data_IF_034554046629
#
_entry.id   IF_034554046629
#
_cell.length_a   1.000
_cell.length_b   1.000
_cell.length_c   1.000
_cell.angle_alpha   90.00
_cell.angle_beta   90.00
_cell.angle_gamma   90.00
#
_symmetry.space_group_name_H-M   'P 1'
#
loop_
_entity.id
_entity.type
_entity.pdbx_description
1 polymer ?
#
# COMPACT_ATOMS: atom_id res chain seq x y z
N UNK A 1 -1.26 6.08 -39.47
CA UNK A 1 -0.94 6.19 -38.02
C UNK A 1 -1.90 6.30 -37.43
N UNK A 2 -2.64 5.63 -36.80
CA UNK A 2 -4.04 5.97 -35.73
C UNK A 2 -3.85 6.09 -34.98
N UNK A 3 -3.85 6.94 -33.81
CA UNK A 3 -3.19 6.92 -32.32
C UNK A 3 -4.62 6.12 -31.29
N UNK A 4 -3.52 5.20 -30.29
CA UNK A 4 -4.88 4.02 -29.77
C UNK A 4 -5.52 5.22 -28.26
N UNK A 5 -6.87 5.04 -28.44
CA UNK A 5 -7.18 5.51 -27.53
C UNK A 5 -6.74 5.03 -25.73
N UNK A 6 -6.70 6.32 -25.12
CA UNK A 6 -6.33 6.77 -24.09
C UNK A 6 -7.09 5.64 -22.97
N UNK A 7 -6.56 5.35 -22.32
CA UNK A 7 -6.94 4.54 -20.91
C UNK A 7 -8.18 5.15 -19.96
N UNK A 8 -9.48 4.77 -19.89
CA UNK A 8 -10.25 5.50 -18.86
C UNK A 8 -9.78 5.86 -17.43
N UNK A 9 -10.16 7.17 -17.84
CA UNK A 9 -9.66 7.73 -16.47
C UNK A 9 -9.85 7.05 -15.28
N UNK A 10 -9.19 6.40 -14.74
CA UNK A 10 -9.58 5.65 -13.07
C UNK A 10 -10.31 6.60 -12.40
N UNK A 11 -11.53 6.19 -12.50
CA UNK A 11 -12.48 7.01 -11.28
C UNK A 11 -12.14 6.77 -10.10
N UNK A 12 -11.43 7.47 -8.98
CA UNK A 12 -11.23 7.39 -7.72
C UNK A 12 -12.71 7.46 -6.80
N UNK A 13 -12.80 6.41 -6.47
CA UNK A 13 -14.40 6.47 -5.93
C UNK A 13 -14.18 7.36 -4.40
N UNK A 14 -15.22 8.47 -5.46
CA UNK A 14 -15.51 9.71 -3.94
C UNK A 14 -15.95 9.38 -2.42
N UNK A 15 -15.51 9.49 -1.55
CA UNK A 15 -16.10 9.22 -0.37
C UNK A 15 -14.65 8.13 0.88
N UNK A 16 -13.72 7.84 -0.03
CA UNK A 16 -12.69 7.01 1.58
C UNK A 16 -12.36 8.83 2.45
N UNK A 17 -12.58 8.22 3.65
CA UNK A 17 -11.41 8.68 4.74
C UNK A 17 -10.10 9.60 4.39
N UNK A 18 -10.07 10.63 4.53
CA UNK A 18 -8.70 11.49 4.26
C UNK A 18 -7.84 11.11 5.72
N UNK A 19 -7.09 9.97 5.70
CA UNK A 19 -5.77 10.38 6.44
C UNK A 19 -4.98 11.06 6.84
N UNK A 20 -4.82 12.08 7.78
CA UNK A 20 -4.09 13.71 7.44
C UNK A 20 -2.74 12.67 7.78
N UNK A 21 -1.49 13.54 7.24
CA UNK A 21 -0.10 13.17 7.24
C UNK A 21 0.37 13.75 8.40
N UNK A 22 1.55 13.26 8.92
CA UNK A 22 2.55 13.82 10.22
C UNK A 22 3.49 13.41 9.01
N UNK A 23 4.35 14.46 9.15
CA UNK A 23 5.58 14.46 8.52
C UNK A 23 5.76 14.24 6.89
N UNK A 24 4.99 14.39 6.72
CA UNK A 24 4.86 13.65 5.00
C UNK A 24 4.58 12.16 4.86
N UNK A 25 4.15 11.71 6.41
CA UNK A 25 3.74 9.99 6.19
C UNK A 25 2.54 9.64 7.33
N UNK A 26 1.72 8.83 6.40
CA UNK A 26 0.80 8.25 6.93
C UNK A 26 1.04 6.98 7.42
N UNK A 27 1.06 6.62 8.90
CA UNK A 27 1.25 5.12 9.57
C UNK A 27 -0.06 4.64 9.42
N UNK A 28 -0.47 3.55 8.73
CA UNK A 28 -1.36 2.60 8.90
C UNK A 28 -1.49 1.43 9.93
N UNK A 29 -2.53 0.76 10.35
CA UNK A 29 -2.73 -0.99 10.76
C UNK A 29 -3.70 -1.26 10.43
N UNK A 30 -3.89 -2.59 9.59
CA UNK A 30 -5.38 -3.21 9.25
C UNK A 30 -5.83 -3.63 10.61
N UNK A 31 -7.27 -4.12 9.95
CA UNK A 31 -7.74 -4.05 11.55
C UNK A 31 -7.63 -5.12 12.40
N UNK A 32 -6.94 -6.03 11.57
CA UNK A 32 -6.69 -7.26 11.83
C UNK A 32 -5.02 -7.35 13.05
N UNK A 33 -4.66 -6.19 13.09
CA UNK A 33 -3.07 -5.69 13.01
C UNK A 33 -2.26 -6.44 12.61
N UNK A 34 -2.20 -7.47 11.95
CA UNK A 34 -1.29 -8.48 10.78
C UNK A 34 -0.48 -7.38 10.49
N UNK A 35 -0.60 -6.30 9.85
CA UNK A 35 0.32 -5.87 8.47
C UNK A 35 0.15 -3.94 8.80
N UNK A 36 1.46 -3.82 8.91
CA UNK A 36 1.46 -2.12 9.51
C UNK A 36 2.28 -1.45 8.03
N UNK A 37 1.43 -0.36 7.06
CA UNK A 37 1.94 -0.12 6.96
C UNK A 37 2.33 2.11 6.27
N UNK A 38 3.79 2.21 6.04
CA UNK A 38 3.63 3.66 5.95
C UNK A 38 3.44 3.93 4.33
N UNK A 39 2.81 4.97 3.81
CA UNK A 39 2.38 5.91 3.14
C UNK A 39 3.17 7.05 3.20
N UNK A 40 3.54 7.54 1.86
CA UNK A 40 4.05 8.65 0.97
C UNK A 40 3.76 9.25 0.01
N UNK A 41 4.08 10.24 -0.64
CA UNK A 41 3.50 10.92 -1.85
C UNK A 41 4.43 9.96 -3.26
N UNK A 42 5.38 8.76 -2.64
CA UNK A 42 6.26 8.48 -3.47
C UNK A 42 5.75 6.83 -3.33
N UNK A 43 5.95 6.36 -2.60
CA UNK A 43 5.61 5.06 -1.97
C UNK A 43 4.34 4.61 -0.66
N UNK A 44 4.68 3.58 -1.12
CA UNK A 44 3.89 2.93 0.03
C UNK A 44 4.75 1.63 0.21
N UNK A 45 5.30 1.43 1.62
CA UNK A 45 5.91 0.38 1.92
C UNK A 45 5.40 -0.61 3.23
N UNK A 46 4.76 -1.69 3.71
CA UNK A 46 3.97 -2.37 4.28
C UNK A 46 5.25 -3.13 4.86
N UNK A 47 4.86 -3.88 6.22
CA UNK A 47 5.84 -4.45 6.77
C UNK A 47 4.78 -5.33 7.40
N UNK A 48 4.46 -6.85 7.26
CA UNK A 48 3.81 -7.93 8.09
C UNK A 48 4.99 -9.26 8.05
N UNK A 49 4.40 -9.91 8.95
CA UNK A 49 5.17 -11.60 8.93
C UNK A 49 4.29 -12.48 7.39
N UNK A 50 4.60 -12.24 6.45
CA UNK A 50 4.57 -12.78 5.33
C UNK A 50 4.53 -14.48 5.33
N UNK A 51 3.87 -15.13 4.88
CA UNK A 51 3.80 -16.68 4.99
C UNK A 51 5.06 -17.26 3.70
N UNK A 52 4.98 -16.62 2.63
CA UNK A 52 5.72 -17.14 1.20
C UNK A 52 7.07 -15.60 0.80
N UNK A 53 7.39 -15.17 1.92
CA UNK A 53 8.56 -14.08 1.70
C UNK A 53 9.58 -14.27 0.66
N UNK A 54 9.63 -14.05 0.05
CA UNK A 54 11.56 -14.25 -1.00
C UNK A 54 12.00 -13.84 0.12
N UNK A 55 13.48 -14.38 -0.34
CA UNK A 55 14.78 -14.31 0.85
C UNK A 55 15.17 -12.91 0.66
N UNK A 56 15.74 -11.79 1.57
CA UNK A 56 15.94 -10.92 1.15
C UNK A 56 17.73 -10.74 2.08
N UNK A 57 18.57 -11.03 2.04
CA UNK A 57 19.75 -10.45 2.54
C UNK A 57 20.09 -12.15 3.74
N UNK A 58 19.37 -13.55 3.05
CA UNK A 58 19.49 -14.22 3.98
C UNK A 58 18.18 -14.47 4.81
N UNK A 59 17.62 -13.57 5.26
CA UNK A 59 16.19 -13.72 5.63
C UNK A 59 14.92 -13.45 4.82
N UNK A 60 13.81 -14.38 5.60
CA UNK A 60 12.13 -14.25 4.98
C UNK A 60 12.46 -12.61 5.24
N UNK A 61 11.62 -11.55 3.86
CA UNK A 61 11.39 -10.15 3.90
C UNK A 61 10.09 -10.47 4.97
N UNK A 62 10.16 -9.32 5.41
CA UNK A 62 9.11 -8.76 6.31
C UNK A 62 8.39 -7.31 5.62
N UNK A 63 9.33 -6.98 4.90
CA UNK A 63 8.58 -5.43 3.94
C UNK A 63 8.48 -5.67 2.54
N UNK A 64 7.53 -5.06 2.16
CA UNK A 64 7.36 -4.96 0.60
C UNK A 64 7.36 -2.99 0.27
N UNK A 65 7.93 -3.08 -0.22
CA UNK A 65 7.82 -1.15 -0.70
C UNK A 65 7.20 -1.40 -2.63
N UNK A 66 6.24 -0.65 -2.87
CA UNK A 66 5.78 0.19 -3.79
C UNK A 66 6.08 1.22 -4.14
N UNK A 67 6.73 1.65 -5.67
CA UNK A 67 6.55 3.33 -5.75
C UNK A 67 5.33 3.47 -6.59
N UNK A 68 5.08 4.82 -6.37
CA UNK A 68 4.15 5.36 -7.68
C UNK A 68 3.90 5.06 -8.96
N UNK A 69 5.29 4.65 -9.70
CA UNK A 69 5.56 4.06 -10.86
C UNK A 69 5.14 2.25 -10.81
N UNK A 70 4.79 1.89 -9.81
CA UNK A 70 4.60 0.24 -9.93
C UNK A 70 6.10 -0.32 -9.41
N UNK A 71 6.99 -0.01 -8.76
CA UNK A 71 8.11 -0.95 -8.83
C UNK A 71 8.08 -1.49 -7.58
N UNK A 72 8.60 -2.15 -7.79
CA UNK A 72 8.01 -3.29 -6.07
C UNK A 72 9.94 -3.88 -5.66
N UNK A 73 10.29 -3.76 -4.15
CA UNK A 73 11.14 -3.68 -3.65
C UNK A 73 10.90 -4.20 -2.29
N UNK A 74 11.26 -5.57 -2.45
CA UNK A 74 11.44 -6.48 -0.85
C UNK A 74 12.10 -5.89 -0.23
N UNK A 75 12.38 -6.21 1.37
CA UNK A 75 13.09 -5.89 2.12
C UNK A 75 13.09 -6.70 3.67
N UNK A 76 13.76 -6.07 4.39
CA UNK A 76 13.69 -6.86 5.88
C UNK A 76 14.31 -5.58 6.29
N UNK A 77 12.73 -4.82 7.43
CA UNK A 77 13.15 -3.46 7.84
C UNK A 77 11.79 -4.09 9.15
N UNK A 78 12.15 -2.50 9.74
CA UNK A 78 11.18 -2.37 10.61
C UNK A 78 10.73 -1.40 11.00
N UNK A 79 9.82 -0.72 10.82
CA UNK A 79 8.64 0.27 11.16
C UNK A 79 8.97 1.35 12.55
N UNK A 80 9.24 0.32 13.29
CA UNK A 80 9.38 0.47 15.17
C UNK A 80 8.31 0.72 15.65
N UNK A 81 7.68 1.05 16.91
CA UNK A 81 6.72 1.42 17.32
C UNK A 81 6.30 3.18 17.52
N UNK A 82 5.64 3.26 16.00
CA UNK A 82 5.00 4.25 15.38
C UNK A 82 3.55 4.64 15.66
N UNK A 83 3.08 5.46 16.05
CA UNK A 83 1.82 5.62 15.87
C UNK A 83 1.02 5.25 14.84
N UNK A 84 0.20 4.12 14.37
CA UNK A 84 -0.69 4.00 13.52
C UNK A 84 -1.87 4.63 13.51
N UNK A 85 -2.76 4.68 12.69
CA UNK A 85 -4.16 4.68 12.28
C UNK A 85 -4.40 3.13 11.93
N UNK A 86 -5.18 2.64 13.17
CA UNK A 86 -5.76 1.76 12.93
C UNK A 86 -7.18 1.64 11.33
N UNK A 87 -7.24 0.85 10.46
CA UNK A 87 -8.32 0.75 9.73
C UNK A 87 -9.01 -0.06 10.30
N UNK A 88 -10.48 0.60 9.81
CA UNK A 88 -11.86 -0.32 9.32
C UNK A 88 -11.76 -0.89 8.07
N UNK A 89 -12.82 -2.07 7.69
CA UNK A 89 -12.82 -2.72 6.41
C UNK A 89 -13.87 -1.01 5.25
N UNK A 90 -13.36 -0.59 4.72
CA UNK A 90 -13.54 0.62 3.94
C UNK A 90 -12.41 1.32 2.80
N UNK A 91 -12.68 2.35 2.42
CA UNK A 91 -11.70 3.27 1.78
C UNK A 91 -11.44 4.27 2.74
N UNK A 92 -10.21 4.66 1.94
CA UNK A 92 -9.24 5.80 2.73
C UNK A 92 -8.55 6.61 1.60
N UNK A 93 -8.46 7.35 1.95
CA UNK A 93 -6.99 8.20 0.81
C UNK A 93 -5.94 8.96 1.63
N UNK A 94 -4.75 8.97 1.09
CA UNK A 94 -3.88 9.31 1.50
C UNK A 94 -2.79 9.79 0.60
N UNK A 95 -2.44 11.19 0.76
CA UNK A 95 -1.02 11.56 -0.08
C UNK A 95 -1.18 10.99 -1.71
N UNK A 96 -2.52 11.07 -2.05
CA UNK A 96 -2.44 10.52 -3.35
C UNK A 96 -2.66 9.19 -3.63
N UNK A 97 -2.95 8.56 -2.58
CA UNK A 97 -3.13 6.89 -2.57
C UNK A 97 -4.61 6.86 -2.37
N UNK A 98 -5.24 6.00 -3.37
CA UNK A 98 -6.70 4.78 -2.57
C UNK A 98 -6.26 3.91 -1.82
N UNK A 99 -6.73 4.15 -0.82
CA UNK A 99 -6.22 2.81 0.33
C UNK A 99 -8.13 1.98 0.06
N UNK A 100 -7.87 0.73 -0.11
CA UNK A 100 -8.84 -0.17 0.10
C UNK A 100 -8.78 -1.30 1.30
N UNK A 101 -9.51 -0.79 2.58
CA UNK A 101 -8.95 -2.60 3.28
C UNK A 101 -10.29 -3.59 3.16
N UNK A 102 -9.58 -4.76 3.73
CA UNK A 102 -11.05 -5.81 3.40
C UNK A 102 -10.39 -6.66 4.33
N UNK A 103 -11.41 -7.47 4.33
CA UNK A 103 -10.83 -9.03 5.15
C UNK A 103 -9.57 -9.53 4.61
N UNK A 104 -9.79 -9.70 2.99
CA UNK A 104 -8.80 -10.81 2.08
C UNK A 104 -7.09 -9.79 2.43
N UNK A 105 -7.29 -8.54 2.58
CA UNK A 105 -6.21 -7.76 2.49
C UNK A 105 -6.64 -5.95 2.23
N UNK A 106 -5.28 -5.26 1.89
CA UNK A 106 -4.92 -3.40 1.42
C UNK A 106 -4.94 -3.79 0.10
N UNK A 107 -5.54 -2.86 -0.76
CA UNK A 107 -5.39 -2.61 -1.83
C UNK A 107 -4.92 -1.11 -1.91
N UNK A 108 -3.27 -0.84 -2.28
CA UNK A 108 -2.91 0.78 -2.25
C UNK A 108 -3.19 0.86 -4.23
N UNK A 109 -3.90 1.88 -4.49
CA UNK A 109 -3.74 2.84 -5.73
C UNK A 109 -2.70 3.82 -5.79
N UNK A 110 -2.22 4.67 -6.57
CA UNK A 110 -2.05 5.57 -6.96
C UNK A 110 -2.56 6.19 -7.50
N UNK A 111 -2.84 7.61 -7.01
CA UNK A 111 -4.33 7.99 -7.67
C UNK A 111 -3.60 8.72 -9.55
N UNK A 112 -2.46 8.98 -9.22
CA UNK A 112 -2.02 9.65 -10.45
C UNK A 112 -1.55 8.72 -11.99
N UNK A 113 -1.32 7.50 -11.36
CA UNK A 113 -0.68 6.41 -12.39
C UNK A 113 -1.90 5.71 -12.30
N UNK A 114 -2.22 5.08 -11.38
CA UNK A 114 -3.29 3.63 -11.20
C UNK A 114 -2.21 2.61 -10.93
N UNK A 115 -0.64 2.84 -10.77
CA UNK A 115 -0.11 1.81 -10.38
C UNK A 115 -0.57 1.50 -8.67
N UNK A 116 -0.04 0.13 -8.21
CA UNK A 116 -0.24 -0.34 -6.59
C UNK A 116 0.27 -1.38 -6.42
N UNK A 117 -0.17 -2.24 -5.28
CA UNK A 117 -0.13 -3.47 -4.72
C UNK A 117 -1.41 -3.60 -4.04
N UNK A 118 -2.00 -4.78 -4.01
CA UNK A 118 -2.80 -5.58 -2.79
C UNK A 118 -1.55 -6.23 -1.73
N UNK A 119 -2.17 -6.14 -0.75
CA UNK A 119 -0.89 -6.49 0.59
C UNK A 119 -1.90 -7.23 1.64
N UNK A 120 -1.78 -8.34 1.78
CA UNK A 120 -1.77 -9.57 2.45
C UNK A 120 -0.69 -10.20 3.10
N UNK A 121 -1.08 -11.12 4.37
CA UNK A 121 -0.28 -12.14 4.90
C UNK A 121 0.37 -12.98 3.75
N UNK A 122 -0.54 -13.98 3.14
CA UNK A 122 -0.19 -14.66 2.18
C UNK A 122 0.99 -13.97 0.81
N UNK A 123 1.06 -12.92 0.49
CA UNK A 123 2.02 -12.34 -0.27
C UNK A 123 1.15 -11.11 -1.19
N UNK A 124 1.94 -10.58 -2.10
CA UNK A 124 1.70 -9.39 -2.93
C UNK A 124 1.62 -9.39 -4.08
N UNK A 125 0.56 -8.70 -4.46
CA UNK A 125 0.15 -8.61 -6.16
C UNK A 125 0.32 -6.98 -6.45
N UNK A 126 1.08 -6.92 -7.47
CA UNK A 126 1.14 -5.45 -8.00
C UNK A 126 0.73 -5.32 -9.78
N UNK A 127 0.33 -4.20 -10.10
CA UNK A 127 -0.46 -3.98 -11.20
C UNK A 127 0.08 -2.24 -11.71
#
# INVERSE_FOLDING_TARGET
ITPAPAPPPVTVPPGGENLAPQNGYVYIETKSGLTRCQVSDRAVGCEAEFENAPEVDGFPANGVNVTAAGEVTWLTGNLGDIPTVQLDYRTYTALGWTIVATEDGTRFTNDGTGHGMFVRIEGVETY
#
